data_IF_491302652983
#
_entry.id   IF_491302652983
#
_cell.length_a   1.000
_cell.length_b   1.000
_cell.length_c   1.000
_cell.angle_alpha   90.00
_cell.angle_beta   90.00
_cell.angle_gamma   90.00
#
_symmetry.space_group_name_H-M   'P 1'
#
loop_
_entity.id
_entity.type
_entity.pdbx_description
1 polymer ?
#
# COMPACT_ATOMS: atom_id res chain seq x y z
N UNK A 1 -9.84 -5.62 5.67
CA UNK A 1 -8.52 -5.94 5.45
C UNK A 1 -7.91 -5.07 7.06
N UNK A 2 -6.99 -5.18 7.83
CA UNK A 2 -6.29 -4.75 8.72
C UNK A 2 -5.05 -4.36 8.24
N UNK A 3 -4.37 -3.63 9.12
CA UNK A 3 -3.22 -3.05 9.38
C UNK A 3 -2.08 -3.88 9.16
N UNK A 4 -2.10 -4.40 10.21
CA UNK A 4 -1.29 -5.86 10.26
C UNK A 4 -0.84 -6.94 8.86
N UNK A 5 -2.35 -7.54 8.56
CA UNK A 5 -2.10 -8.06 7.39
C UNK A 5 -1.68 -7.44 6.10
N UNK A 6 -1.79 -6.10 6.59
CA UNK A 6 -1.05 -5.68 4.86
C UNK A 6 0.55 -5.59 4.85
N UNK A 7 0.80 -5.24 6.37
CA UNK A 7 2.16 -5.25 6.53
C UNK A 7 2.83 -6.46 6.78
N UNK A 8 2.01 -7.26 6.09
CA UNK A 8 2.77 -8.54 6.11
C UNK A 8 2.69 -9.44 4.49
N UNK A 9 1.83 -8.50 4.10
CA UNK A 9 2.01 -8.60 2.60
C UNK A 9 2.95 -7.61 1.13
N UNK A 10 3.67 -8.66 0.47
CA UNK A 10 4.40 -7.66 -0.41
C UNK A 10 3.81 -6.77 -1.47
N UNK A 11 2.68 -6.46 -1.61
CA UNK A 11 2.06 -5.70 -2.23
C UNK A 11 0.28 -5.91 -1.99
N UNK A 12 -0.37 -4.33 -1.77
CA UNK A 12 -1.70 -4.92 -2.08
C UNK A 12 -2.26 -3.45 -3.01
N UNK A 13 -3.60 -3.76 -2.97
CA UNK A 13 -4.31 -3.12 -3.47
C UNK A 13 -4.45 -1.33 -3.92
N UNK A 14 -4.44 -0.59 -4.12
CA UNK A 14 -4.74 0.79 -4.65
C UNK A 14 -5.71 1.41 -3.58
N UNK A 15 -7.14 0.66 -3.73
CA UNK A 15 -7.64 1.36 -2.60
C UNK A 15 -7.37 0.85 -1.09
N UNK A 16 -7.33 -0.58 -1.00
CA UNK A 16 -7.11 -1.03 0.75
C UNK A 16 -5.80 -0.11 0.87
N UNK A 17 -4.41 0.27 0.29
CA UNK A 17 -3.55 1.08 0.57
C UNK A 17 -3.79 2.85 0.88
N UNK A 18 -4.73 3.07 0.64
CA UNK A 18 -5.40 4.65 1.12
C UNK A 18 -5.98 4.33 1.71
N UNK A 19 -6.75 3.67 1.92
CA UNK A 19 -7.89 3.32 3.23
C UNK A 19 -7.22 3.01 4.25
N UNK A 20 -6.40 2.17 4.20
CA UNK A 20 -5.60 1.81 5.58
C UNK A 20 -4.89 2.85 6.50
N UNK A 21 -3.78 3.49 5.14
CA UNK A 21 -2.51 4.34 5.73
C UNK A 21 -2.67 5.63 5.54
N UNK A 22 -4.13 5.92 5.17
CA UNK A 22 -4.22 7.40 4.57
C UNK A 22 -5.68 7.93 5.00
N UNK A 23 -6.87 6.66 5.57
CA UNK A 23 -8.17 7.00 5.65
C UNK A 23 -8.94 7.47 4.28
N UNK A 24 -7.99 7.15 3.15
CA UNK A 24 -8.44 7.63 1.87
C UNK A 24 -9.81 6.43 1.24
N UNK A 25 -11.00 7.11 0.69
CA UNK A 25 -11.96 6.55 -0.43
C UNK A 25 -11.62 6.29 -1.30
N UNK A 26 -11.83 5.05 -2.11
CA UNK A 26 -11.31 4.46 -3.36
C UNK A 26 -11.15 5.54 -4.51
N UNK A 27 -11.51 6.62 -4.73
CA UNK A 27 -11.36 7.54 -6.01
C UNK A 27 -10.20 8.22 -5.22
N UNK A 28 -9.94 9.03 -4.38
CA UNK A 28 -9.03 9.51 -4.33
C UNK A 28 -7.31 8.77 -3.52
N UNK A 29 -7.76 7.73 -3.38
CA UNK A 29 -6.84 6.55 -3.49
C UNK A 29 -6.14 6.12 -5.05
N UNK A 30 -6.94 6.05 -5.79
CA UNK A 30 -6.49 6.60 -7.76
C UNK A 30 -5.83 7.59 -7.75
N UNK A 31 -6.63 8.49 -7.27
CA UNK A 31 -5.83 9.92 -7.56
C UNK A 31 -4.77 9.89 -7.31
N UNK A 32 -4.70 9.92 -6.12
CA UNK A 32 -2.83 9.95 -4.99
C UNK A 32 -1.88 8.88 -5.61
N UNK A 33 -2.26 7.62 -6.32
CA UNK A 33 -1.51 6.83 -6.76
C UNK A 33 -1.13 7.35 -8.65
N UNK A 34 -2.13 7.98 -8.86
CA UNK A 34 -1.95 9.04 -10.16
C UNK A 34 -1.11 9.78 -10.02
N UNK A 35 -1.28 10.72 -9.21
CA UNK A 35 -0.17 11.77 -8.81
C UNK A 35 0.82 11.30 -8.29
N UNK A 36 1.17 10.17 -8.26
CA UNK A 36 2.56 9.41 -7.31
C UNK A 36 3.16 9.44 -5.71
N UNK A 37 1.75 10.26 -5.38
CA UNK A 37 2.21 10.19 -3.28
C UNK A 37 1.99 8.97 -2.77
N UNK A 38 1.26 7.93 -3.82
CA UNK A 38 1.14 6.67 -2.91
C UNK A 38 1.64 5.73 -4.09
N UNK A 39 2.89 5.26 -3.71
CA UNK A 39 4.12 4.70 -4.47
C UNK A 39 2.83 3.23 -5.35
N UNK A 40 3.17 3.26 -6.42
CA UNK A 40 2.83 2.28 -7.32
C UNK A 40 3.32 1.97 -8.55
N UNK A 41 3.78 -0.09 -8.05
CA UNK A 41 4.00 -0.65 -9.53
C UNK A 41 2.71 -1.09 -10.23
N UNK A 42 3.23 -0.84 -11.68
CA UNK A 42 2.48 -1.20 -12.78
C UNK A 42 2.77 -2.42 -13.41
N UNK A 43 1.94 -3.53 -13.22
CA UNK A 43 2.32 -4.92 -14.25
C UNK A 43 1.20 -5.43 -14.93
N UNK A 44 1.68 -5.39 -16.28
CA UNK A 44 0.69 -5.32 -17.50
C UNK A 44 -0.77 -4.43 -17.12
N UNK A 45 -1.77 -4.88 -17.14
CA UNK A 45 -3.19 -3.92 -16.66
C UNK A 45 -3.15 -3.78 -14.92
N UNK A 46 -2.55 -4.30 -14.22
CA UNK A 46 -2.83 -4.63 -12.45
C UNK A 46 -1.88 -3.16 -12.42
N UNK A 47 -2.39 -2.46 -11.25
CA UNK A 47 -1.78 -1.62 -10.43
C UNK A 47 -1.43 -2.12 -9.16
N UNK A 48 -0.58 -2.27 -8.08
CA UNK A 48 -0.32 -2.29 -7.03
C UNK A 48 0.37 -1.76 -6.03
N UNK A 49 0.53 -1.65 -4.86
CA UNK A 49 1.16 -0.86 -4.36
C UNK A 49 1.96 -1.75 -3.20
N UNK A 50 3.41 -1.48 -3.20
CA UNK A 50 4.34 -2.16 -2.80
C UNK A 50 4.46 -1.34 -0.75
N UNK A 51 3.78 -2.30 -0.10
CA UNK A 51 4.14 -2.40 1.04
C UNK A 51 5.16 -2.15 1.94
N UNK A 52 6.47 -2.65 1.59
CA UNK A 52 7.47 -1.80 2.56
C UNK A 52 7.53 -0.42 2.50
N UNK A 53 8.01 0.04 1.21
CA UNK A 53 8.10 1.61 0.87
C UNK A 53 6.97 2.48 1.63
N UNK A 54 5.82 1.95 1.60
CA UNK A 54 4.59 2.80 1.87
C UNK A 54 4.78 2.49 3.54
N UNK A 55 4.93 1.43 3.78
CA UNK A 55 5.09 1.47 5.54
C UNK A 55 6.02 2.31 5.97
N UNK A 56 7.24 2.43 5.60
CA UNK A 56 8.11 3.34 5.79
C UNK A 56 7.97 4.93 6.35
N UNK A 57 7.33 5.05 4.80
CA UNK A 57 7.06 6.71 4.42
C UNK A 57 5.84 7.00 5.42
N UNK A 58 5.29 6.01 6.30
CA UNK A 58 4.26 6.42 7.48
C UNK A 58 5.13 6.18 8.34
N UNK A 59 6.27 6.03 8.70
CA UNK A 59 6.52 5.41 10.49
C UNK A 59 6.46 3.99 10.42
N UNK A 60 5.84 3.11 9.92
CA UNK A 60 5.32 1.39 9.95
C UNK A 60 6.83 0.63 9.56
N UNK A 61 6.51 -0.05 10.29
CA UNK A 61 7.88 -1.28 9.84
C UNK A 61 7.42 -2.23 8.99
N UNK A 62 7.56 -2.68 8.21
CA UNK A 62 7.04 -4.17 7.59
C UNK A 62 7.26 -5.37 8.05
N UNK A 63 6.43 -6.52 8.17
CA UNK A 63 7.05 -7.66 8.79
C UNK A 63 6.63 -8.49 7.60
N UNK A 64 6.80 -8.43 6.71
CA UNK A 64 7.34 -9.41 5.47
C UNK A 64 8.62 -9.86 5.77
N UNK A 65 9.17 -11.46 5.66
CA UNK A 65 10.01 -11.94 5.88
C UNK A 65 10.33 -12.34 7.54
N UNK A 66 9.99 -11.88 8.30
CA UNK A 66 10.73 -12.57 9.33
C UNK A 66 10.15 -13.76 9.45
N UNK A 67 10.73 -14.78 9.11
CA UNK A 67 10.36 -16.25 9.60
C UNK A 67 10.70 -16.39 11.20
N UNK A 68 10.07 -16.83 11.75
CA UNK A 68 9.68 -17.17 13.37
C UNK A 68 11.61 -17.93 13.37
#
# INVERSE_FOLDING_TARGET
>A
MTIDEALARPTISVPDAGALFFGLGRNAAYDAAKSGEIPTIRIGGRIVVPVAPLAERVGLRSTIGTAA
#
